data_IF_060953648658
#
_entry.id   IF_060953648658
#
_cell.length_a   1.000
_cell.length_b   1.000
_cell.length_c   1.000
_cell.angle_alpha   90.00
_cell.angle_beta   90.00
_cell.angle_gamma   90.00
#
_symmetry.space_group_name_H-M   'P 1'
#
loop_
_entity.id
_entity.type
_entity.pdbx_description
1 polymer ?
#
# COMPACT_ATOMS: atom_id res chain seq x y z
N UNK A 1 -20.69 -65.05 -17.29
CA UNK A 1 -21.04 -65.92 -17.38
C UNK A 1 -21.20 -67.04 -16.34
N UNK A 2 -22.54 -66.93 -15.95
CA UNK A 2 -23.88 -67.09 -15.84
C UNK A 2 -24.43 -67.26 -14.63
N UNK A 3 -25.67 -67.16 -13.50
CA UNK A 3 -26.63 -65.75 -14.62
C UNK A 3 -28.08 -66.26 -13.44
N UNK A 4 -28.61 -65.10 -13.51
CA UNK A 4 -30.65 -65.43 -12.92
C UNK A 4 -30.95 -65.16 -11.40
N UNK A 5 -31.63 -64.28 -10.81
CA UNK A 5 -32.57 -63.65 -10.97
C UNK A 5 -33.62 -64.43 -9.56
N UNK A 6 -34.83 -63.63 -8.92
CA UNK A 6 -35.18 -62.61 -9.20
C UNK A 6 -36.66 -62.47 -8.27
N UNK A 7 -37.07 -61.28 -7.34
CA UNK A 7 -38.74 -61.35 -6.67
C UNK A 7 -38.62 -62.54 -5.46
N UNK A 8 -39.38 -62.16 -4.86
CA UNK A 8 -40.33 -60.45 -4.32
C UNK A 8 -40.65 -61.02 -3.23
N UNK A 9 -40.62 -59.91 -2.11
CA UNK A 9 -42.21 -59.11 -1.37
C UNK A 9 -42.32 -58.21 -0.56
N UNK A 10 -43.20 -57.55 -1.10
CA UNK A 10 -44.00 -55.92 -0.41
C UNK A 10 -44.72 -56.76 0.66
N UNK A 11 -45.29 -56.26 1.52
CA UNK A 11 -46.70 -54.96 1.93
C UNK A 11 -46.86 -54.52 3.35
N UNK A 12 -47.16 -53.39 3.14
CA UNK A 12 -47.43 -52.56 4.11
C UNK A 12 -48.44 -52.75 5.27
N UNK A 13 -47.90 -51.47 6.40
CA UNK A 13 -49.24 -51.03 6.66
C UNK A 13 -48.88 -49.95 8.08
N UNK A 14 -49.36 -48.84 8.23
CA UNK A 14 -50.06 -47.76 9.70
C UNK A 14 -50.59 -48.38 10.71
N UNK A 15 -51.05 -47.74 12.02
CA UNK A 15 -50.53 -46.76 12.37
C UNK A 15 -51.07 -46.98 14.05
N UNK A 16 -51.06 -45.66 14.69
CA UNK A 16 -51.87 -44.96 15.91
C UNK A 16 -50.93 -44.40 16.94
N UNK A 17 -51.26 -43.43 17.55
CA UNK A 17 -50.65 -42.52 18.36
C UNK A 17 -51.46 -42.56 19.86
N UNK A 18 -51.21 -41.63 20.99
CA UNK A 18 -52.46 -41.44 21.97
C UNK A 18 -51.39 -40.18 22.90
N UNK A 19 -51.93 -38.70 23.14
CA UNK A 19 -51.64 -37.77 23.94
C UNK A 19 -52.43 -37.97 25.29
N UNK A 20 -52.09 -37.66 26.61
CA UNK A 20 -53.21 -36.56 27.23
C UNK A 20 -52.42 -35.29 28.00
N UNK A 21 -53.30 -34.40 28.01
CA UNK A 21 -52.99 -32.89 28.07
C UNK A 21 -52.90 -32.67 30.16
N UNK A 22 -52.45 -31.17 29.98
CA UNK A 22 -53.24 -29.96 31.08
C UNK A 22 -52.04 -29.03 31.30
N UNK A 23 -52.98 -27.38 30.87
CA UNK A 23 -52.29 -26.35 31.26
C UNK A 23 -51.75 -26.09 32.92
N UNK A 24 -51.78 -24.66 33.01
CA UNK A 24 -51.83 -23.04 31.99
C UNK A 24 -50.67 -22.48 32.59
N UNK A 25 -50.75 -20.94 31.76
CA UNK A 25 -50.64 -19.56 31.61
C UNK A 25 -48.62 -19.73 32.19
N UNK A 26 -47.78 -18.80 30.97
CA UNK A 26 -47.36 -17.67 31.25
C UNK A 26 -45.93 -17.82 30.33
N UNK A 27 -45.82 -16.85 29.20
CA UNK A 27 -44.38 -15.83 28.63
C UNK A 27 -43.19 -16.86 27.90
N UNK A 28 -43.07 -16.83 27.08
CA UNK A 28 -42.07 -16.44 26.08
C UNK A 28 -40.91 -16.72 26.85
N UNK A 29 -40.03 -18.11 26.44
CA UNK A 29 -38.27 -18.05 25.95
C UNK A 29 -38.68 -19.35 24.81
N UNK A 30 -37.92 -19.22 23.90
CA UNK A 30 -37.24 -19.96 22.92
C UNK A 30 -35.92 -19.80 22.97
N UNK A 31 -35.34 -20.95 23.36
CA UNK A 31 -33.54 -21.38 23.34
C UNK A 31 -33.29 -21.55 21.95
N UNK A 32 -32.19 -20.40 21.33
CA UNK A 32 -31.88 -20.62 20.22
C UNK A 32 -30.83 -21.75 20.58
N UNK A 33 -30.89 -22.85 20.04
CA UNK A 33 -29.86 -23.86 19.81
C UNK A 33 -28.99 -23.87 18.36
N UNK A 34 -28.42 -23.68 17.98
CA UNK A 34 -27.95 -23.55 16.67
C UNK A 34 -26.48 -22.81 15.86
N UNK A 35 -25.19 -22.95 16.83
CA UNK A 35 -24.15 -22.33 16.47
C UNK A 35 -23.04 -23.27 16.46
N UNK A 36 -22.54 -23.46 15.41
CA UNK A 36 -20.90 -23.57 15.92
C UNK A 36 -20.36 -25.19 16.39
N UNK A 37 -20.41 -26.18 15.61
CA UNK A 37 -19.10 -27.31 16.05
C UNK A 37 -18.21 -27.63 14.72
N UNK A 38 -18.49 -27.28 12.99
CA UNK A 38 -17.26 -26.79 11.98
C UNK A 38 -17.07 -25.77 11.61
N UNK A 39 -17.03 -24.89 12.15
CA UNK A 39 -15.97 -23.62 12.43
C UNK A 39 -14.84 -23.62 13.33
N UNK A 40 -15.24 -24.38 14.62
CA UNK A 40 -14.46 -23.76 15.86
C UNK A 40 -13.19 -25.45 15.22
N UNK A 41 -13.57 -26.79 14.69
CA UNK A 41 -12.66 -27.74 14.38
C UNK A 41 -11.49 -27.32 13.36
N UNK A 42 -11.74 -26.31 12.39
CA UNK A 42 -11.05 -25.89 10.89
C UNK A 42 -10.46 -24.61 11.46
N UNK A 43 -10.60 -23.66 12.54
CA UNK A 43 -10.02 -22.62 13.52
C UNK A 43 -8.86 -23.69 13.92
N UNK A 44 -9.64 -24.59 15.21
CA UNK A 44 -7.99 -25.43 15.87
C UNK A 44 -7.43 -26.00 15.44
N UNK A 45 -7.68 -26.65 13.55
CA UNK A 45 -6.69 -26.80 13.22
C UNK A 45 -5.60 -26.21 12.15
N UNK A 46 -6.00 -24.86 11.88
CA UNK A 46 -4.80 -23.59 11.61
C UNK A 46 -3.81 -23.68 12.99
N UNK A 47 -4.91 -23.20 13.86
CA UNK A 47 -4.51 -22.42 15.14
C UNK A 47 -3.32 -24.01 16.13
N UNK A 48 -3.24 -25.20 15.59
CA UNK A 48 -2.53 -26.24 16.11
C UNK A 48 -1.07 -25.93 15.23
N UNK A 49 -0.97 -25.48 13.98
CA UNK A 49 0.27 -25.61 13.34
C UNK A 49 1.16 -24.69 13.22
N UNK A 50 1.27 -23.43 14.47
CA UNK A 50 1.89 -22.31 14.74
C UNK A 50 2.56 -23.20 16.50
N UNK A 51 3.85 -22.53 16.67
CA UNK A 51 4.73 -22.56 17.92
C UNK A 51 4.19 -21.68 19.17
N UNK A 52 3.91 -21.93 20.18
CA UNK A 52 2.56 -21.68 21.30
C UNK A 52 3.30 -20.38 21.57
N UNK A 53 3.73 -19.54 21.41
CA UNK A 53 4.42 -17.95 21.56
C UNK A 53 3.52 -17.14 21.12
N UNK A 54 3.04 -17.27 19.78
CA UNK A 54 2.45 -16.06 19.48
C UNK A 54 0.71 -16.30 19.02
N UNK A 55 -0.26 -16.96 20.05
CA UNK A 55 -1.35 -16.96 20.04
C UNK A 55 -2.08 -16.37 21.26
N UNK A 56 -1.82 -14.96 20.70
CA UNK A 56 -2.70 -14.46 21.66
C UNK A 56 -3.50 -13.79 20.48
N UNK A 57 -5.15 -13.73 20.16
CA UNK A 57 -6.14 -13.49 19.69
C UNK A 57 -6.18 -12.19 20.34
N UNK A 58 -5.63 -11.30 19.43
CA UNK A 58 -6.59 -9.82 19.35
C UNK A 58 -8.36 -10.28 18.78
N UNK A 59 -8.94 -9.64 19.52
CA UNK A 59 -10.46 -9.47 18.77
C UNK A 59 -10.36 -8.05 17.63
N UNK A 60 -10.48 -8.92 15.92
CA UNK A 60 -10.57 -8.04 15.11
C UNK A 60 -12.29 -7.50 15.46
N UNK A 61 -11.82 -5.73 15.24
CA UNK A 61 -13.22 -4.94 15.27
C UNK A 61 -13.55 -5.04 13.74
N UNK A 62 -14.53 -4.78 12.95
CA UNK A 62 -14.90 -5.30 11.46
C UNK A 62 -14.40 -4.03 10.64
N UNK A 63 -13.39 -4.51 9.73
CA UNK A 63 -12.41 -3.34 9.25
C UNK A 63 -13.39 -2.15 7.87
N UNK A 64 -13.10 -1.16 8.56
CA UNK A 64 -14.42 -0.19 8.06
C UNK A 64 -13.46 0.61 7.02
N UNK A 65 -13.67 0.65 5.80
CA UNK A 65 -12.96 0.52 4.35
C UNK A 65 -12.69 2.08 4.27
N UNK A 66 -12.68 3.05 5.24
CA UNK A 66 -12.35 4.40 5.24
C UNK A 66 -11.93 4.79 6.62
N UNK A 67 -11.09 5.49 7.47
CA UNK A 67 -11.20 6.47 8.12
C UNK A 67 -9.58 7.38 7.32
N UNK A 68 -9.35 8.22 6.76
CA UNK A 68 -8.35 9.51 6.85
C UNK A 68 -8.92 9.25 8.20
N UNK A 69 -7.47 9.96 8.64
CA UNK A 69 -7.88 10.85 9.87
C UNK A 69 -7.29 12.19 9.49
N UNK A 70 -8.15 12.92 10.35
CA UNK A 70 -7.46 14.76 10.06
C UNK A 70 -6.64 14.00 11.02
N UNK A 71 -4.48 14.17 10.37
CA UNK A 71 -4.01 13.83 10.90
C UNK A 71 -3.22 14.88 11.43
N UNK A 72 -3.52 14.69 12.92
CA UNK A 72 -2.67 15.53 13.57
C UNK A 72 -1.13 15.34 13.55
N UNK A 73 -0.26 16.11 13.56
CA UNK A 73 1.09 16.27 13.53
C UNK A 73 1.83 14.64 13.52
N UNK A 74 2.32 13.85 12.84
CA UNK A 74 2.89 12.10 12.98
C UNK A 74 3.84 12.37 14.08
N UNK A 75 3.47 11.28 15.22
CA UNK A 75 4.10 11.16 16.00
C UNK A 75 5.58 10.65 15.84
N UNK A 76 6.60 11.85 16.17
CA UNK A 76 7.80 11.67 15.85
C UNK A 76 9.09 10.74 16.66
N UNK A 77 8.01 10.18 18.13
CA UNK A 77 8.69 9.76 18.78
C UNK A 77 8.10 8.25 18.80
N UNK A 78 9.02 7.12 19.48
CA UNK A 78 8.27 5.91 19.40
C UNK A 78 9.32 5.14 20.70
N UNK A 79 8.63 4.90 21.78
CA UNK A 79 9.12 4.13 23.07
C UNK A 79 9.75 2.93 22.47
N UNK A 80 10.61 2.26 22.67
CA UNK A 80 11.10 0.96 22.42
C UNK A 80 10.46 -0.21 22.70
N UNK A 81 9.33 -0.39 23.40
CA UNK A 81 8.80 -1.57 23.81
C UNK A 81 7.28 -1.61 22.73
N UNK A 82 7.23 -0.32 22.09
CA UNK A 82 6.30 -0.18 21.02
C UNK A 82 6.47 -0.62 19.96
N UNK A 83 7.93 -1.21 19.79
CA UNK A 83 8.08 -1.52 18.56
C UNK A 83 8.47 -2.72 18.40
N UNK A 84 8.87 -3.75 17.23
CA UNK A 84 9.19 -4.85 17.24
C UNK A 84 10.19 -5.49 16.56
N UNK A 85 11.06 -6.64 17.06
CA UNK A 85 12.61 -7.08 16.21
C UNK A 85 13.74 -5.76 16.68
N UNK A 86 13.53 -5.30 17.35
CA UNK A 86 14.17 -4.07 18.14
C UNK A 86 15.45 -4.80 18.03
N UNK A 87 16.75 -3.72 17.47
CA UNK A 87 18.03 -4.70 17.21
C UNK A 87 19.26 -3.38 17.62
N UNK A 88 20.22 -3.31 18.24
CA UNK A 88 21.03 -2.32 17.84
C UNK A 88 21.92 -2.35 16.89
N UNK A 89 22.27 -1.74 16.23
CA UNK A 89 23.72 -1.51 15.63
C UNK A 89 24.92 -2.12 15.62
N UNK A 90 25.70 -2.80 15.32
CA UNK A 90 27.52 -2.97 16.30
C UNK A 90 27.93 -2.12 15.21
N UNK A 91 28.47 -0.56 16.12
CA UNK A 91 29.49 0.21 15.29
C UNK A 91 30.47 -0.18 14.97
N UNK A 92 31.12 -1.30 15.50
CA UNK A 92 32.58 -2.06 14.90
C UNK A 92 32.46 -1.96 13.51
N UNK A 93 31.10 -2.81 13.19
CA UNK A 93 30.74 -2.88 11.70
C UNK A 93 30.62 -1.48 10.69
N UNK A 94 29.94 -0.48 11.26
CA UNK A 94 29.98 0.37 10.38
C UNK A 94 31.23 1.49 9.81
N UNK A 95 31.36 1.41 8.83
CA UNK A 95 32.24 1.81 7.79
C UNK A 95 32.47 3.34 8.08
N UNK A 96 33.38 4.28 7.81
CA UNK A 96 33.25 5.66 7.27
C UNK A 96 33.18 5.90 6.24
N UNK A 97 32.30 6.63 5.74
CA UNK A 97 32.44 7.57 4.12
C UNK A 97 33.48 8.25 4.38
N UNK A 98 34.26 8.49 3.35
CA UNK A 98 34.96 8.90 3.02
C UNK A 98 35.01 10.60 1.56
N UNK A 99 34.21 10.26 0.62
CA UNK A 99 33.32 10.91 -0.58
C UNK A 99 32.45 10.37 -0.56
N UNK A 100 31.41 11.75 -0.21
CA UNK A 100 29.69 11.34 -1.19
C UNK A 100 29.85 11.94 -2.39
N UNK A 101 30.85 12.37 -3.04
CA UNK A 101 30.85 12.66 -3.88
C UNK A 101 31.01 11.20 -5.12
N UNK A 102 31.59 10.37 -4.49
CA UNK A 102 32.27 8.90 -5.27
C UNK A 102 30.81 7.49 -4.85
N UNK A 103 29.86 8.37 -3.88
CA UNK A 103 28.64 7.72 -3.91
C UNK A 103 27.28 8.82 -5.03
N UNK A 104 27.80 9.61 -5.55
CA UNK A 104 26.98 9.52 -6.36
C UNK A 104 27.13 9.02 -8.03
N UNK A 105 26.25 8.58 -8.45
CA UNK A 105 25.86 7.85 -9.81
C UNK A 105 26.79 8.63 -11.38
N UNK A 106 26.71 8.35 -12.67
CA UNK A 106 27.56 8.92 -13.51
C UNK A 106 26.22 9.75 -14.50
N UNK A 107 24.75 10.04 -13.37
CA UNK A 107 23.74 11.11 -13.73
C UNK A 107 23.27 11.73 -12.06
N UNK A 108 23.72 10.90 -11.03
CA UNK A 108 23.23 11.53 -9.64
C UNK A 108 23.17 12.68 -9.48
N UNK A 109 22.45 13.12 -8.41
CA UNK A 109 21.91 13.86 -8.13
C UNK A 109 22.43 14.30 -6.51
N UNK A 110 22.66 15.71 -6.16
CA UNK A 110 22.88 16.32 -4.68
C UNK A 110 21.37 17.16 -4.06
N UNK A 111 20.88 16.72 -3.41
CA UNK A 111 19.36 17.08 -2.70
C UNK A 111 19.59 17.30 -1.52
N UNK A 112 19.24 18.55 -1.22
CA UNK A 112 19.60 19.07 0.50
C UNK A 112 18.24 19.99 0.63
N UNK A 113 17.05 19.56 1.35
CA UNK A 113 15.68 19.90 1.67
C UNK A 113 16.09 20.92 2.75
N UNK A 114 17.05 21.00 3.21
CA UNK A 114 17.30 21.48 4.29
C UNK A 114 16.01 21.88 5.40
N UNK A 115 15.57 22.66 5.80
CA UNK A 115 15.09 23.12 6.91
C UNK A 115 13.39 22.79 6.60
N UNK A 116 12.06 22.39 7.65
CA UNK A 116 10.36 22.55 6.96
C UNK A 116 10.52 20.87 7.13
N UNK A 117 9.27 20.32 6.63
CA UNK A 117 8.48 19.50 6.25
C UNK A 117 8.99 19.70 4.68
N UNK A 118 9.60 18.64 3.70
CA UNK A 118 10.26 18.56 2.86
C UNK A 118 9.50 17.18 1.88
N UNK A 119 9.47 17.48 0.93
CA UNK A 119 9.47 16.58 -0.60
C UNK A 119 10.45 16.14 -1.60
N UNK A 120 10.90 15.03 -1.30
CA UNK A 120 12.40 15.03 -2.10
C UNK A 120 12.30 13.71 -3.23
N UNK A 121 12.27 14.09 -4.47
CA UNK A 121 11.77 12.72 -5.29
C UNK A 121 13.37 12.98 -6.10
N UNK A 122 14.29 11.71 -5.94
CA UNK A 122 15.17 11.59 -6.72
C UNK A 122 15.11 11.18 -8.31
N UNK A 123 16.60 10.64 -8.77
CA UNK A 123 16.57 10.20 -10.17
C UNK A 123 16.74 8.74 -10.35
N UNK A 124 17.25 8.50 -11.77
CA UNK A 124 16.98 7.21 -11.88
C UNK A 124 18.64 6.22 -11.66
N UNK A 125 19.46 7.29 -11.30
CA UNK A 125 21.11 7.23 -10.58
C UNK A 125 21.59 7.38 -9.40
N UNK A 126 22.80 6.63 -8.75
CA UNK A 126 22.88 6.86 -7.19
C UNK A 126 22.74 8.52 -7.04
N UNK A 127 21.60 8.79 -5.89
CA UNK A 127 21.55 9.85 -5.10
C UNK A 127 22.58 10.26 -3.71
N UNK A 128 22.86 11.55 -3.51
CA UNK A 128 22.57 11.91 -2.00
C UNK A 128 21.92 13.02 -1.64
N UNK A 129 21.14 12.40 -0.75
CA UNK A 129 19.67 13.35 -0.42
C UNK A 129 20.06 13.48 1.18
N UNK A 130 20.30 14.86 1.56
CA UNK A 130 20.65 15.30 2.65
C UNK A 130 19.49 15.36 3.66
N UNK A 131 18.43 14.68 4.15
CA UNK A 131 18.05 14.39 5.36
C UNK A 131 17.77 14.80 6.95
N UNK A 132 18.71 15.92 6.67
CA UNK A 132 19.56 15.99 8.33
C UNK A 132 18.57 17.42 8.61
N UNK A 133 17.92 18.37 7.70
CA UNK A 133 17.60 20.22 8.00
C UNK A 133 16.67 20.33 9.32
N UNK A 134 16.10 19.25 9.74
CA UNK A 134 15.05 19.09 10.79
C UNK A 134 13.98 19.12 10.05
N UNK A 135 12.50 18.93 10.86
CA UNK A 135 11.31 18.57 10.50
C UNK A 135 11.27 17.11 10.00
N UNK A 136 9.82 17.20 9.04
CA UNK A 136 9.42 15.66 8.59
C UNK A 136 9.49 16.00 7.09
N UNK A 137 10.48 14.86 6.37
CA UNK A 137 11.04 14.47 5.05
C UNK A 137 9.80 13.60 4.20
N UNK A 138 9.41 13.65 3.71
CA UNK A 138 8.34 12.19 2.77
C UNK A 138 9.79 12.45 1.73
N UNK A 139 10.41 11.05 1.17
CA UNK A 139 11.70 10.91 0.26
C UNK A 139 11.43 9.90 -0.39
N UNK A 140 11.28 9.80 -2.09
CA UNK A 140 11.22 8.85 -3.00
C UNK A 140 12.69 8.90 -3.61
N UNK A 141 13.93 8.17 -3.40
CA UNK A 141 15.09 8.09 -4.08
C UNK A 141 15.20 7.79 -5.12
N UNK A 142 14.09 6.61 -6.03
CA UNK A 142 14.55 6.45 -7.11
C UNK A 142 15.21 5.28 -7.46
N UNK A 143 15.73 5.02 -8.14
CA UNK A 143 16.95 3.70 -8.95
C UNK A 143 18.36 4.38 -8.74
N UNK A 144 19.17 3.37 -8.17
CA UNK A 144 20.20 3.43 -8.02
C UNK A 144 20.86 2.92 -6.54
N UNK A 145 21.67 3.32 -6.24
CA UNK A 145 22.16 3.14 -5.04
C UNK A 145 22.32 4.25 -4.25
N UNK A 146 21.38 4.83 -3.49
CA UNK A 146 21.26 5.97 -3.20
C UNK A 146 21.52 5.66 -1.47
N UNK A 147 22.00 7.42 -1.32
CA UNK A 147 22.62 7.47 0.22
C UNK A 147 21.75 8.49 0.83
N UNK A 148 21.07 7.93 1.48
CA UNK A 148 20.05 9.04 2.76
C UNK A 148 21.11 9.33 4.26
N UNK A 149 21.06 10.68 4.03
CA UNK A 149 22.15 11.16 5.07
C UNK A 149 21.10 11.65 6.27
N UNK A 150 21.41 11.04 7.73
CA UNK A 150 20.53 10.64 8.52
C UNK A 150 20.91 11.78 9.91
N UNK A 151 20.68 12.99 10.11
CA UNK A 151 21.27 13.69 10.72
C UNK A 151 19.76 13.84 12.60
N UNK A 152 20.05 14.47 13.82
CA UNK A 152 19.22 14.25 14.64
C UNK A 152 18.49 15.26 14.59
N UNK A 153 17.10 14.77 15.09
CA UNK A 153 15.95 15.66 15.11
C UNK A 153 15.19 15.70 13.85
N UNK A 154 15.87 14.96 12.43
CA UNK A 154 15.13 15.08 11.42
C UNK A 154 14.53 13.56 11.12
N UNK A 155 13.26 13.81 11.12
CA UNK A 155 12.13 12.63 10.60
C UNK A 155 12.09 12.60 9.12
N UNK A 156 12.61 10.92 8.33
CA UNK A 156 12.66 10.93 6.76
C UNK A 156 11.49 9.76 6.44
N UNK A 157 10.28 9.95 6.15
CA UNK A 157 9.99 8.73 5.42
C UNK A 157 10.72 8.55 3.98
N UNK A 158 11.06 7.39 4.04
CA UNK A 158 11.68 6.95 2.62
C UNK A 158 10.83 6.02 1.90
N UNK A 159 9.86 6.36 0.85
CA UNK A 159 9.14 5.54 0.57
C UNK A 159 9.47 4.39 0.13
N UNK A 160 10.43 4.37 -0.64
CA UNK A 160 11.01 3.56 -1.96
C UNK A 160 12.25 2.62 -1.56
N UNK A 161 12.71 2.84 -0.16
CA UNK A 161 13.91 2.53 0.18
C UNK A 161 14.18 0.79 0.02
N UNK A 162 15.54 0.77 -1.07
CA UNK A 162 15.44 -0.94 -1.55
C UNK A 162 17.05 -1.36 -0.55
N UNK A 163 16.71 -2.13 0.53
CA UNK A 163 17.89 -2.88 0.81
C UNK A 163 18.97 -3.72 0.84
N UNK A 164 19.15 -3.79 -0.50
CA UNK A 164 19.82 -4.37 -1.43
C UNK A 164 20.67 -3.12 -1.83
N UNK A 165 20.18 -2.37 -2.25
CA UNK A 165 21.23 -1.20 -2.89
C UNK A 165 20.86 0.49 -2.56
N UNK A 166 20.07 0.62 -1.47
CA UNK A 166 20.88 1.82 -1.06
C UNK A 166 20.88 1.72 0.34
N UNK A 167 21.11 2.93 1.09
CA UNK A 167 22.20 3.08 2.93
C UNK A 167 21.68 3.86 3.45
N UNK A 168 22.44 4.71 4.53
CA UNK A 168 22.10 5.74 5.08
C UNK A 168 23.06 6.19 5.75
N UNK A 169 23.69 7.10 5.87
CA UNK A 169 24.86 7.60 6.67
C UNK A 169 24.48 8.85 7.72
N UNK A 170 24.66 8.02 8.85
CA UNK A 170 24.77 8.36 10.09
C UNK A 170 25.58 10.06 10.40
N UNK A 171 24.94 11.41 10.35
CA UNK A 171 25.84 12.62 10.87
C UNK A 171 25.58 13.18 11.53
N UNK A 172 26.59 12.91 12.61
CA UNK A 172 26.13 13.49 14.11
C UNK A 172 26.17 12.35 14.93
N UNK A 173 25.70 11.43 14.85
CA UNK A 173 25.10 10.55 15.06
C UNK A 173 25.81 8.77 15.93
N UNK A 174 25.82 8.85 17.15
CA UNK A 174 26.33 7.27 17.44
C UNK A 174 25.69 6.23 17.07
N UNK A 175 26.44 4.91 16.34
CA UNK A 175 25.54 4.16 16.11
C UNK A 175 25.27 2.53 16.93
N UNK A 176 26.12 2.85 18.04
CA UNK A 176 25.57 2.17 19.38
C UNK A 176 23.74 3.18 19.89
N UNK A 177 24.01 3.67 19.62
CA UNK A 177 22.49 4.29 19.87
C UNK A 177 21.45 4.12 18.89
N UNK A 178 21.84 3.73 17.53
CA UNK A 178 20.89 3.68 16.37
C UNK A 178 20.03 2.06 16.60
N UNK A 179 18.88 2.27 16.96
CA UNK A 179 17.67 0.75 16.61
C UNK A 179 17.27 0.70 14.92
N UNK A 180 17.43 -0.44 15.10
CA UNK A 180 16.78 -0.65 13.62
C UNK A 180 15.01 -1.94 14.15
N UNK A 181 14.15 -1.47 14.06
CA UNK A 181 12.95 -1.96 14.55
C UNK A 181 12.19 -2.23 13.47
N UNK A 182 10.84 -3.25 13.29
CA UNK A 182 9.77 -3.70 12.58
C UNK A 182 8.37 -2.31 14.18
N UNK A 183 7.83 -1.55 12.87
CA UNK A 183 6.65 -0.83 13.90
C UNK A 183 5.60 -2.45 14.47
N UNK A 184 4.76 -1.79 15.44
CA UNK A 184 3.92 -2.77 15.86
C UNK A 184 2.02 -2.21 15.76
N UNK A 185 2.18 -0.56 15.19
CA UNK A 185 0.73 0.29 15.25
C UNK A 185 0.20 -0.99 14.11
N UNK A 186 -1.42 -1.57 14.24
CA UNK A 186 -1.60 -2.29 12.69
C UNK A 186 -2.43 -0.54 12.08
N UNK A 187 -2.04 0.33 12.75
CA UNK A 187 -2.50 1.17 11.78
C UNK A 187 -2.69 1.10 10.36
N UNK A 188 -3.92 1.43 9.54
CA UNK A 188 -4.12 0.89 7.95
C UNK A 188 -2.85 1.57 7.41
N UNK A 189 -2.48 0.79 6.00
CA UNK A 189 -1.93 1.71 4.82
C UNK A 189 -2.06 2.83 4.12
N UNK A 190 -1.24 3.43 3.83
CA UNK A 190 -1.22 5.20 3.26
C UNK A 190 -0.41 6.04 3.70
N UNK A 191 -0.50 7.42 3.02
CA UNK A 191 0.20 8.38 2.99
C UNK A 191 -0.11 9.11 4.52
N UNK A 192 -0.91 8.64 5.28
CA UNK A 192 -1.22 9.32 6.57
C UNK A 192 -1.07 8.33 7.58
N UNK A 193 -0.62 6.79 7.30
CA UNK A 193 -0.09 5.75 8.06
C UNK A 193 1.05 6.35 9.16
N UNK A 194 0.38 6.12 10.73
CA UNK A 194 1.80 6.21 11.81
C UNK A 194 3.24 5.55 11.36
N UNK A 195 3.86 6.42 11.81
CA UNK A 195 5.04 6.28 11.62
C UNK A 195 5.67 4.74 11.94
N UNK A 196 5.16 4.23 12.68
CA UNK A 196 5.27 2.87 14.25
C UNK A 196 3.99 1.92 13.27
N UNK A 197 3.79 2.12 12.39
CA UNK A 197 2.88 1.21 11.18
C UNK A 197 3.81 -0.24 11.06
N UNK A 198 3.00 -1.22 11.36
CA UNK A 198 3.23 -2.87 11.18
C UNK A 198 4.04 -2.90 9.96
N UNK A 199 3.90 -2.15 8.74
CA UNK A 199 4.19 -2.21 7.88
C UNK A 199 5.84 -1.15 7.52
N UNK A 200 6.02 -0.39 8.36
CA UNK A 200 7.54 -0.23 8.82
C UNK A 200 8.26 -0.30 9.49
N UNK A 201 9.69 -0.66 8.71
CA UNK A 201 10.63 0.00 9.24
C UNK A 201 11.06 0.72 9.75
N UNK A 202 11.69 0.98 10.73
CA UNK A 202 12.32 1.87 11.74
C UNK A 202 13.46 2.38 12.00
N UNK A 203 13.96 3.50 11.80
CA UNK A 203 15.68 3.84 12.31
C UNK A 203 15.74 4.61 13.07
N UNK A 204 16.24 4.45 14.71
CA UNK A 204 15.51 5.17 15.49
C UNK A 204 16.54 5.39 16.51
N UNK A 205 16.88 6.81 16.83
CA UNK A 205 17.73 6.95 17.95
C UNK A 205 17.51 6.69 19.62
N UNK A 206 18.05 5.86 20.06
CA UNK A 206 17.24 5.51 21.36
C UNK A 206 17.45 6.86 22.37
N UNK A 207 18.36 7.43 22.33
CA UNK A 207 18.83 8.81 23.22
C UNK A 207 17.69 9.14 23.44
N UNK A 208 16.88 9.79 22.75
CA UNK A 208 15.66 10.69 22.52
C UNK A 208 14.40 9.98 22.29
N UNK A 209 14.35 8.78 21.95
CA UNK A 209 13.26 8.04 21.31
C UNK A 209 12.77 8.36 19.73
N UNK A 210 13.77 9.36 19.27
CA UNK A 210 13.47 9.94 17.97
C UNK A 210 13.48 9.22 16.59
N UNK A 211 11.88 8.72 15.97
CA UNK A 211 12.40 8.04 14.42
C UNK A 211 13.09 9.18 13.40
N UNK A 212 14.64 8.66 13.25
CA UNK A 212 15.10 9.40 12.16
C UNK A 212 14.68 8.71 10.71
N UNK A 213 14.29 7.59 10.28
CA UNK A 213 13.62 7.30 9.22
C UNK A 213 12.47 5.92 9.40
N UNK A 214 11.71 6.14 8.59
CA UNK A 214 9.98 5.45 8.69
C UNK A 214 10.61 5.09 7.14
N UNK A 215 10.34 3.68 7.08
CA UNK A 215 10.57 2.93 5.45
C UNK A 215 9.08 2.21 5.43
N UNK A 216 8.59 2.85 4.75
CA UNK A 216 6.88 1.64 4.17
C UNK A 216 7.82 0.48 3.70
N UNK A 217 6.69 -0.69 3.58
CA UNK A 217 7.09 -2.04 3.26
C UNK A 217 8.50 -2.71 3.64
N UNK A 218 9.21 -1.76 4.21
CA UNK A 218 10.48 -2.89 4.40
C UNK A 218 10.42 -3.58 5.71
N UNK A 219 11.17 -4.66 5.61
CA UNK A 219 11.15 -5.34 6.81
C UNK A 219 12.33 -4.71 7.26
N UNK A 220 11.94 -5.06 8.59
CA UNK A 220 13.39 -4.51 9.48
C UNK A 220 14.71 -5.66 9.55
N UNK A 221 13.82 -6.92 8.97
CA UNK A 221 15.10 -8.28 9.16
C UNK A 221 16.13 -8.25 7.80
N UNK A 222 15.83 -7.11 7.08
CA UNK A 222 16.32 -6.78 5.71
C UNK A 222 17.50 -6.10 5.87
N UNK A 223 17.59 -5.06 6.80
CA UNK A 223 18.35 -4.05 6.77
C UNK A 223 19.27 -4.34 8.06
N UNK A 224 21.07 -4.08 7.81
CA UNK A 224 21.82 -4.77 8.91
C UNK A 224 22.53 -3.94 8.27
N UNK A 225 24.03 -3.81 8.86
CA UNK A 225 24.74 -2.91 9.49
C UNK A 225 25.88 -2.79 7.51
N UNK A 226 25.20 -3.08 6.93
CA UNK A 226 25.85 -3.29 5.02
C UNK A 226 24.90 -2.07 4.63
N UNK A 227 23.82 -1.53 5.52
CA UNK A 227 22.89 -0.08 5.12
C UNK A 227 23.24 1.07 5.44
N UNK A 228 24.60 1.30 6.30
CA UNK A 228 25.19 1.77 7.22
C UNK A 228 26.22 2.49 6.51
N UNK A 229 26.99 4.16 7.14
CA UNK A 229 28.20 4.42 6.83
C UNK A 229 27.88 5.57 8.43
N UNK A 230 29.32 6.39 8.59
CA UNK A 230 29.20 7.04 9.08
C UNK A 230 29.62 8.44 8.64
N UNK A 231 29.46 9.60 8.48
CA UNK A 231 29.94 10.96 7.91
C UNK A 231 30.88 11.06 8.48
N UNK A 232 32.26 11.39 7.62
CA UNK A 232 33.28 12.08 7.67
C UNK A 232 33.65 13.62 7.49
N UNK A 233 34.16 14.28 8.00
CA UNK A 233 34.25 15.62 7.71
C UNK A 233 34.84 15.66 6.20
N UNK A 234 35.69 14.56 5.81
CA UNK A 234 36.17 14.65 4.21
C UNK A 234 35.01 14.43 3.09
N UNK A 235 34.26 13.76 3.82
CA UNK A 235 33.08 12.86 2.94
C UNK A 235 31.94 14.74 2.73
N UNK A 236 32.13 15.05 3.76
CA UNK A 236 31.31 16.58 3.43
C UNK A 236 32.01 17.48 3.19
N UNK A 237 33.19 17.68 2.33
CA UNK A 237 34.24 18.25 1.58
C UNK A 237 33.88 17.92 0.55
N UNK A 238 33.65 16.94 0.30
CA UNK A 238 33.82 16.09 -1.31
C UNK A 238 32.46 16.55 -2.10
N UNK A 239 31.63 17.07 -1.61
CA UNK A 239 30.35 18.01 -2.05
C UNK A 239 30.68 19.15 -2.18
N UNK A 240 31.96 19.87 -2.10
CA UNK A 240 32.46 21.06 -2.39
C UNK A 240 33.19 21.12 -3.40
N UNK A 241 32.53 21.94 -4.74
CA UNK A 241 32.94 22.19 -6.16
C UNK A 241 31.98 21.03 -7.36
N UNK A 242 30.71 20.43 -6.63
CA UNK A 242 29.81 19.65 -7.52
C UNK A 242 29.27 20.83 -8.85
N UNK A 243 29.14 22.33 -8.49
CA UNK A 243 29.48 22.88 -9.51
C UNK A 243 30.06 23.18 -10.39
N UNK A 244 31.86 22.93 -10.09
CA UNK A 244 32.72 22.79 -10.96
C UNK A 244 33.01 21.50 -12.00
N UNK A 245 32.22 20.38 -11.40
CA UNK A 245 32.08 19.51 -11.25
C UNK A 245 30.76 19.50 -12.90
N UNK A 246 30.01 20.40 -13.22
CA UNK A 246 29.00 20.35 -13.99
C UNK A 246 27.78 20.01 -13.60
N UNK A 247 27.31 20.13 -12.20
CA UNK A 247 26.27 19.86 -11.73
C UNK A 247 25.32 21.19 -11.40
N UNK A 248 24.52 20.88 -12.60
CA UNK A 248 23.65 22.15 -12.40
C UNK A 248 22.94 22.75 -11.10
N UNK A 249 23.22 23.48 -10.71
CA UNK A 249 22.91 24.33 -9.49
C UNK A 249 22.06 24.94 -9.07
N UNK A 250 20.39 24.75 -8.36
CA UNK A 250 19.13 25.38 -8.27
C UNK A 250 19.18 25.61 -6.57
N UNK A 251 18.96 26.78 -6.13
CA UNK A 251 18.53 27.03 -4.60
C UNK A 251 17.46 27.95 -4.72
N UNK A 252 16.64 28.41 -3.55
CA UNK A 252 15.60 28.95 -3.09
C UNK A 252 14.69 28.18 -1.86
N UNK A 253 13.41 28.92 -1.84
CA UNK A 253 12.60 28.13 -1.66
C UNK A 253 11.35 27.66 -2.41
N UNK A 254 10.26 26.59 -1.94
CA UNK A 254 9.23 26.17 -2.32
C UNK A 254 9.28 25.16 -3.81
N UNK A 255 9.49 25.00 -5.06
CA UNK A 255 9.48 24.29 -5.55
C UNK A 255 10.87 24.05 -6.30
N UNK A 256 11.59 23.53 -6.49
CA UNK A 256 12.94 23.29 -7.11
C UNK A 256 12.59 22.15 -8.10
N UNK A 257 13.02 22.71 -9.05
CA UNK A 257 13.02 21.17 -10.24
C UNK A 257 14.45 21.44 -11.37
N UNK A 258 14.73 19.71 -11.50
CA UNK A 258 15.76 19.56 -11.96
C UNK A 258 15.86 19.62 -13.09
N UNK A 259 16.80 18.60 -13.42
CA UNK A 259 16.99 18.31 -15.18
C UNK A 259 17.73 16.74 -15.17
N UNK A 260 17.44 16.02 -16.02
CA UNK A 260 17.76 14.94 -16.89
C UNK A 260 19.39 14.38 -16.40
N UNK A 261 19.89 15.16 -15.46
CA UNK A 261 21.42 15.46 -16.15
C UNK A 261 22.03 15.74 -14.35
N UNK A 262 22.91 15.35 -13.75
CA UNK A 262 23.31 15.89 -12.61
C UNK A 262 22.93 17.23 -11.88
N UNK A 263 22.29 17.41 -10.96
CA UNK A 263 21.64 18.25 -10.24
C UNK A 263 22.09 18.59 -8.98
N UNK A 264 22.21 19.68 -8.76
CA UNK A 264 22.33 20.34 -7.40
C UNK A 264 21.41 21.67 -6.72
N UNK A 265 20.16 20.21 -6.42
CA UNK A 265 19.14 21.17 -5.93
C UNK A 265 19.20 21.21 -4.05
N UNK A 266 19.46 22.45 -3.59
CA UNK A 266 19.13 23.53 -2.24
C UNK A 266 18.42 24.26 -2.25
N UNK A 267 17.19 23.15 -1.27
CA UNK A 267 16.29 24.16 -0.23
C UNK A 267 16.61 25.29 0.46
N UNK A 268 15.76 25.91 1.18
CA UNK A 268 16.05 27.48 1.76
C UNK A 268 15.08 27.17 2.69
N UNK A 269 14.28 27.68 3.34
CA UNK A 269 13.53 27.77 4.77
C UNK A 269 11.91 27.51 4.78
N UNK A 270 11.49 27.22 5.23
CA UNK A 270 10.13 26.20 5.22
C UNK A 270 9.83 25.22 4.16
N UNK A 271 9.00 24.84 3.79
CA UNK A 271 8.71 23.41 3.16
C UNK A 271 9.09 23.52 1.56
N UNK A 272 9.85 22.66 1.45
CA UNK A 272 10.62 22.41 -0.13
C UNK A 272 10.00 21.48 -0.43
N UNK A 273 10.03 21.66 -2.41
CA UNK A 273 9.87 20.18 -3.09
C UNK A 273 10.96 20.66 -4.10
N UNK A 274 11.42 19.12 -3.47
CA UNK A 274 12.62 19.36 -4.41
C UNK A 274 12.58 18.01 -5.28
N UNK A 275 12.38 18.10 -6.88
CA UNK A 275 11.73 17.24 -7.58
C UNK A 275 12.97 17.24 -9.10
N UNK A 276 13.74 16.22 -9.24
CA UNK A 276 14.72 16.10 -10.21
C UNK A 276 13.87 16.32 -11.85
N UNK A 277 12.47 16.31 -11.77
CA UNK A 277 12.08 16.61 -13.21
C UNK A 277 11.23 15.66 -13.78
N UNK A 278 10.32 15.59 -14.69
CA UNK A 278 9.08 15.13 -15.50
C UNK A 278 9.95 14.16 -16.09
N UNK A 279 11.05 14.93 -16.99
CA UNK A 279 12.19 13.91 -17.59
C UNK A 279 12.76 12.59 -16.95
N UNK A 280 12.91 12.91 -15.32
CA UNK A 280 13.83 12.05 -14.57
C UNK A 280 13.15 10.42 -14.66
N UNK A 281 11.56 10.16 -15.53
CA UNK A 281 10.91 8.69 -15.34
C UNK A 281 10.25 9.26 -16.66
N UNK A 282 9.85 7.57 -16.86
CA UNK A 282 9.14 6.91 -17.73
C UNK A 282 8.33 5.78 -17.57
N UNK A 283 6.31 6.25 -17.35
CA UNK A 283 5.49 5.92 -17.35
C UNK A 283 5.24 4.38 -18.28
N UNK A 284 5.06 3.34 -17.74
CA UNK A 284 4.36 2.38 -18.53
C UNK A 284 3.28 2.19 -18.81
N UNK A 285 2.67 1.11 -19.82
CA UNK A 285 1.03 0.66 -19.23
C UNK A 285 1.35 -0.70 -18.43
N UNK A 286 -0.20 -0.24 -17.31
CA UNK A 286 -0.11 -1.08 -15.94
C UNK A 286 -0.76 -1.75 -16.56
N UNK A 287 -0.90 -3.37 -15.93
CA UNK A 287 -2.10 -4.41 -16.68
C UNK A 287 -2.37 -5.09 -15.89
N UNK A 288 -3.52 -5.57 -15.75
CA UNK A 288 -4.22 -6.06 -14.90
C UNK A 288 -5.21 -7.37 -15.89
N UNK A 289 -5.69 -8.36 -14.91
CA UNK A 289 -5.93 -9.71 -15.38
C UNK A 289 -6.80 -10.51 -14.58
N UNK A 290 -8.14 -11.38 -15.19
CA UNK A 290 -9.24 -11.76 -14.57
C UNK A 290 -8.39 -12.45 -13.22
N UNK A 291 -7.20 -13.22 -13.65
CA UNK A 291 -6.32 -13.92 -12.50
C UNK A 291 -6.34 -13.70 -11.27
N UNK A 292 -6.19 -11.92 -11.05
CA UNK A 292 -5.33 -11.46 -10.11
C UNK A 292 -6.88 -11.17 -8.93
N UNK A 293 -7.94 -11.30 -9.67
CA UNK A 293 -9.38 -11.16 -9.07
C UNK A 293 -9.56 -12.05 -7.75
N UNK A 294 -9.36 -11.36 -6.34
CA UNK A 294 -10.12 -12.16 -5.45
C UNK A 294 -11.33 -12.35 -5.51
N UNK A 295 -11.77 -13.81 -4.62
CA UNK A 295 -11.37 -15.46 -4.91
C UNK A 295 -12.39 -15.70 -6.05
N UNK A 296 -12.16 -15.26 -7.78
CA UNK A 296 -12.78 -15.60 -8.97
C UNK A 296 -11.82 -17.47 -8.62
N UNK A 297 -12.86 -18.50 -9.65
CA UNK A 297 -11.92 -19.56 -9.85
C UNK A 297 -11.71 -19.01 -10.86
N UNK A 298 -9.61 -19.14 -10.74
CA UNK A 298 -8.59 -18.46 -11.38
C UNK A 298 -8.64 -19.15 -12.97
N UNK A 299 -9.29 -19.95 -13.30
CA UNK A 299 -8.93 -20.76 -14.34
C UNK A 299 -9.45 -20.44 -16.11
N UNK A 300 -10.59 -19.46 -15.70
CA UNK A 300 -11.01 -19.53 -17.32
C UNK A 300 -12.04 -18.19 -17.50
N UNK A 301 -11.50 -16.84 -16.63
CA UNK A 301 -11.95 -15.56 -16.94
C UNK A 301 -11.25 -14.94 -17.66
N UNK A 302 -11.35 -14.27 -19.06
CA UNK A 302 -10.52 -13.85 -20.09
C UNK A 302 -10.36 -11.87 -20.03
N UNK A 303 -11.14 -12.10 -18.83
CA UNK A 303 -11.09 -10.04 -18.64
C UNK A 303 -9.67 -9.92 -18.60
N UNK A 304 -9.57 -8.47 -18.93
CA UNK A 304 -8.20 -7.94 -19.25
C UNK A 304 -8.56 -6.28 -18.67
N UNK A 305 -7.48 -5.61 -17.73
CA UNK A 305 -7.28 -4.12 -17.48
C UNK A 305 -6.15 -3.33 -18.07
N UNK A 306 -5.79 -2.17 -19.11
CA UNK A 306 -4.26 -1.82 -19.17
C UNK A 306 -4.75 -0.35 -19.02
N UNK A 307 -4.00 0.46 -17.98
CA UNK A 307 -4.14 1.57 -17.43
C UNK A 307 -2.83 2.62 -18.36
N UNK A 308 -3.12 3.77 -19.08
CA UNK A 308 -1.54 4.18 -19.06
C UNK A 308 -1.64 5.47 -18.59
N UNK A 309 -0.41 5.65 -17.36
CA UNK A 309 -0.63 6.85 -16.63
C UNK A 309 0.22 7.67 -17.35
N UNK A 310 0.07 9.24 -17.19
CA UNK A 310 1.10 10.53 -17.09
C UNK A 310 0.86 10.84 -16.34
N UNK A 311 2.21 11.36 -15.72
CA UNK A 311 2.22 12.59 -14.49
C UNK A 311 3.22 13.66 -15.30
N UNK A 312 2.58 14.58 -15.25
CA UNK A 312 3.03 16.07 -15.65
C UNK A 312 2.66 16.62 -15.03
N UNK A 313 3.88 17.80 -14.36
CA UNK A 313 3.78 19.15 -13.68
C UNK A 313 2.48 18.77 -12.13
N UNK A 314 2.41 17.66 -12.09
CA UNK A 314 1.80 17.51 -10.99
C UNK A 314 0.22 16.52 -10.61
N UNK A 315 0.06 16.83 -12.03
CA UNK A 315 -0.98 16.28 -12.76
C UNK A 315 -1.14 14.77 -12.98
N UNK A 316 -1.60 14.05 -12.50
CA UNK A 316 -1.84 12.53 -12.73
C UNK A 316 -2.85 12.29 -13.59
N UNK A 317 -2.95 11.84 -15.19
CA UNK A 317 -3.35 11.78 -15.95
C UNK A 317 -3.67 10.13 -16.04
N UNK A 318 -4.44 8.94 -16.05
CA UNK A 318 -4.40 7.54 -16.51
C UNK A 318 -6.02 7.60 -17.46
N UNK A 319 -5.48 7.01 -18.55
CA UNK A 319 -6.32 6.42 -19.75
C UNK A 319 -6.06 5.07 -19.96
N UNK A 320 -7.46 4.05 -19.94
CA UNK A 320 -6.91 2.74 -20.54
C UNK A 320 -8.60 2.29 -21.04
N UNK A 321 -8.50 1.18 -20.57
CA UNK A 321 -9.71 0.21 -20.87
C UNK A 321 -9.82 -1.30 -19.86
N UNK A 322 -11.23 -1.54 -19.89
CA UNK A 322 -11.17 -3.18 -19.38
C UNK A 322 -12.19 -3.70 -20.48
N UNK A 323 -12.16 -4.86 -20.49
CA UNK A 323 -12.25 -5.97 -21.77
C UNK A 323 -12.57 -7.35 -21.52
N UNK A 324 -13.48 -7.66 -21.60
CA UNK A 324 -13.81 -8.99 -21.72
C UNK A 324 -14.51 -9.36 -19.97
N UNK A 325 -14.83 -8.66 -19.56
CA UNK A 325 -14.95 -9.05 -18.06
C UNK A 325 -16.20 -9.59 -18.05
N UNK A 326 -16.21 -10.48 -17.29
CA UNK A 326 -17.68 -11.30 -16.83
C UNK A 326 -18.84 -10.49 -16.12
N UNK A 327 -18.62 -9.02 -15.52
CA UNK A 327 -19.34 -8.38 -15.31
C UNK A 327 -18.83 -6.85 -15.51
N UNK A 328 -19.95 -5.45 -15.72
CA UNK A 328 -19.51 -4.63 -15.70
C UNK A 328 -19.62 -3.94 -14.08
N UNK A 329 -17.99 -2.74 -14.38
CA UNK A 329 -18.06 -2.25 -13.29
C UNK A 329 -18.90 -1.94 -12.23
N UNK A 330 -18.94 -1.27 -11.14
CA UNK A 330 -20.02 -0.79 -10.03
C UNK A 330 -19.90 0.60 -10.60
N UNK A 331 -21.06 1.72 -10.10
CA UNK A 331 -21.71 2.74 -10.37
C UNK A 331 -21.46 3.30 -12.00
N UNK A 332 -20.91 2.40 -12.95
CA UNK A 332 -20.58 3.02 -14.56
C UNK A 332 -21.67 2.94 -15.20
N UNK A 333 -23.16 2.49 -14.78
CA UNK A 333 -24.04 3.35 -15.66
C UNK A 333 -25.25 3.96 -14.36
N UNK A 334 -24.81 4.45 -13.56
CA UNK A 334 -25.61 5.70 -12.31
C UNK A 334 -26.03 4.76 -11.84
N UNK A 335 -26.03 3.36 -11.41
CA UNK A 335 -27.29 2.17 -10.39
C UNK A 335 -26.53 2.83 -9.28
N UNK A 336 -27.29 2.86 -7.71
CA UNK A 336 -27.17 2.97 -6.46
C UNK A 336 -28.24 2.05 -5.80
N UNK A 337 -28.18 1.11 -6.31
CA UNK A 337 -28.40 -0.21 -5.95
C UNK A 337 -28.05 -1.01 -6.65
N UNK A 338 -27.76 -2.70 -5.58
CA UNK A 338 -27.31 -3.43 -6.61
C UNK A 338 -28.52 -4.65 -6.86
N UNK A 339 -29.03 -5.60 -7.54
CA UNK A 339 -29.80 -6.85 -7.69
C UNK A 339 -29.85 -7.56 -6.25
N UNK A 340 -31.01 -7.37 -5.53
CA UNK A 340 -31.59 -8.05 -4.36
C UNK A 340 -31.08 -9.63 -4.28
N UNK A 341 -31.21 -10.37 -5.57
CA UNK A 341 -30.73 -11.38 -6.15
C UNK A 341 -29.58 -11.74 -6.32
N UNK A 342 -28.54 -11.07 -6.34
CA UNK A 342 -26.88 -11.07 -6.85
C UNK A 342 -26.61 -11.71 -5.68
N UNK A 343 -26.26 -13.05 -5.73
CA UNK A 343 -25.44 -13.99 -4.50
C UNK A 343 -23.60 -13.67 -4.66
N UNK A 344 -23.77 -13.34 -3.04
CA UNK A 344 -22.45 -13.25 -2.71
C UNK A 344 -21.45 -14.43 -2.35
N UNK A 345 -20.07 -15.27 -2.70
CA UNK A 345 -19.64 -16.60 -2.66
C UNK A 345 -19.39 -16.60 -1.53
N UNK A 346 -18.82 -15.11 -0.65
CA UNK A 346 -18.38 -15.31 0.42
C UNK A 346 -19.54 -15.23 1.71
N UNK A 347 -20.53 -14.89 1.32
CA UNK A 347 -21.73 -14.74 3.00
C UNK A 347 -22.10 -13.75 2.95
N UNK A 348 -21.08 -12.59 2.51
CA UNK A 348 -21.34 -11.45 2.96
C UNK A 348 -22.67 -10.88 2.50
N UNK A 349 -23.43 -9.70 2.90
CA UNK A 349 -24.81 -9.21 2.35
C UNK A 349 -24.40 -8.34 1.98
N UNK A 350 -24.80 -8.31 0.29
CA UNK A 350 -25.09 -7.30 -0.86
C UNK A 350 -25.21 -6.15 -0.35
N UNK A 351 -26.32 -5.74 0.64
CA UNK A 351 -26.40 -4.60 1.03
C UNK A 351 -25.29 -3.96 1.82
N UNK A 352 -24.96 -4.92 2.67
CA UNK A 352 -23.57 -4.12 3.89
C UNK A 352 -22.47 -3.84 2.55
N UNK A 353 -22.53 -4.35 1.77
CA UNK A 353 -21.05 -4.19 1.21
C UNK A 353 -21.44 -2.38 -0.16
N UNK A 354 -22.63 -2.56 -0.29
CA UNK A 354 -22.87 -1.28 -0.42
C UNK A 354 -23.04 -0.40 0.32
N UNK A 355 -23.65 -0.34 1.13
CA UNK A 355 -23.24 0.43 2.30
C UNK A 355 -22.15 1.06 2.66
N UNK A 356 -21.04 0.37 3.05
CA UNK A 356 -19.36 0.37 3.21
C UNK A 356 -19.41 1.32 2.07
N UNK A 357 -19.16 0.59 0.21
CA UNK A 357 -19.19 1.97 -0.24
C UNK A 357 -19.40 3.07 -0.03
N UNK A 358 -21.00 3.35 0.41
CA UNK A 358 -21.78 4.23 0.17
C UNK A 358 -21.16 5.25 1.36
N UNK A 359 -20.14 4.78 2.11
CA UNK A 359 -19.68 5.95 3.48
C UNK A 359 -18.58 7.17 3.18
N UNK A 360 -18.10 6.64 1.92
CA UNK A 360 -17.43 7.33 0.64
C UNK A 360 -18.23 7.69 -0.69
N UNK A 361 -18.59 8.02 -0.04
CA UNK A 361 -20.01 8.77 -1.74
C UNK A 361 -18.97 9.79 -2.51
N UNK A 362 -17.81 10.38 -2.14
CA UNK A 362 -17.29 11.11 -3.02
C UNK A 362 -15.54 10.98 -2.35
N UNK A 363 -14.69 10.87 -3.43
CA UNK A 363 -13.05 11.49 -2.59
C UNK A 363 -12.89 12.94 -2.39
N UNK A 364 -11.70 12.74 -1.95
CA UNK A 364 -11.20 14.19 -1.48
C UNK A 364 -10.85 15.10 -2.57
N UNK A 365 -11.10 15.44 -3.90
CA UNK A 365 -11.44 16.16 -5.06
C UNK A 365 -12.68 16.25 -5.07
N UNK A 366 -13.54 15.59 -4.49
CA UNK A 366 -15.11 15.59 -4.50
C UNK A 366 -16.01 14.87 -5.60
N UNK A 367 -14.62 14.00 -6.69
CA UNK A 367 -15.39 13.20 -7.41
C UNK A 367 -16.99 12.06 -6.75
N UNK A 368 -17.86 11.93 -7.11
CA UNK A 368 -18.56 10.90 -7.34
C UNK A 368 -18.03 9.63 -7.34
N UNK A 369 -18.68 8.49 -6.27
CA UNK A 369 -18.22 7.23 -6.03
C UNK A 369 -18.37 6.50 -7.66
N UNK A 370 -17.00 5.97 -7.82
CA UNK A 370 -17.17 5.14 -9.13
C UNK A 370 -17.01 3.26 -8.80
N UNK A 371 -17.43 2.30 -9.55
CA UNK A 371 -16.32 1.13 -9.05
C UNK A 371 -14.68 1.24 -9.30
N UNK A 372 -14.39 1.75 -9.70
CA UNK A 372 -12.55 2.18 -10.00
C UNK A 372 -11.93 2.98 -9.32
N UNK A 373 -11.33 2.73 -8.31
CA UNK A 373 -10.77 3.15 -7.56
C UNK A 373 -8.96 3.53 -7.25
N UNK A 374 -8.36 4.68 -7.26
CA UNK A 374 -7.08 4.48 -7.10
C UNK A 374 -6.91 4.47 -5.67
N UNK A 375 -6.07 3.77 -5.16
CA UNK A 375 -5.54 3.24 -3.86
C UNK A 375 -3.94 3.38 -3.54
N UNK A 376 -3.93 3.53 -2.39
CA UNK A 376 -2.15 3.35 -2.10
C UNK A 376 -1.94 2.18 -1.54
N UNK A 377 -0.91 1.73 -2.15
CA UNK A 377 -0.11 0.03 -2.77
C UNK A 377 0.98 -0.09 -1.39
N UNK A 378 1.33 -1.02 -0.83
CA UNK A 378 2.70 -1.94 -0.62
C UNK A 378 2.91 -1.66 -1.93
N UNK A 379 4.14 -1.51 -2.43
CA UNK A 379 4.94 -1.81 -3.31
C UNK A 379 5.84 -3.35 -3.14
N UNK A 380 5.61 -4.34 -3.88
CA UNK A 380 6.23 -5.89 -3.67
C UNK A 380 5.43 -6.32 -2.81
N UNK A 381 3.86 -6.71 -2.84
CA UNK A 381 3.24 -7.40 -1.23
C UNK A 381 3.15 -8.80 -1.84
N UNK A 382 3.53 -9.96 -1.83
CA UNK A 382 3.82 -11.35 -1.68
C UNK A 382 2.59 -11.79 -0.85
N UNK A 383 1.74 -10.85 0.06
CA UNK A 383 0.73 -11.74 0.95
C UNK A 383 -0.29 -11.88 0.18
N UNK A 384 -0.83 -11.21 -1.07
CA UNK A 384 -1.91 -11.22 -1.38
C UNK A 384 -3.29 -10.54 -0.96
N UNK A 385 -3.88 -10.09 -1.24
CA UNK A 385 -5.19 -10.09 -1.12
C UNK A 385 -5.77 -9.18 0.51
N UNK A 386 -4.99 -8.40 0.75
CA UNK A 386 -5.39 -7.48 1.85
C UNK A 386 -5.25 -5.99 1.53
N UNK A 387 -6.61 -5.83 1.48
CA UNK A 387 -6.86 -4.49 1.13
C UNK A 387 -6.93 -2.98 1.89
N UNK A 388 -5.97 -3.05 2.47
CA UNK A 388 -5.45 -2.16 3.84
C UNK A 388 -5.63 -0.54 2.84
N UNK A 389 -6.33 -0.32 2.20
CA UNK A 389 -5.68 0.40 1.07
C UNK A 389 -7.22 1.92 1.15
N UNK A 390 -6.17 3.01 1.91
CA UNK A 390 -7.24 4.22 1.60
C UNK A 390 -7.00 4.56 0.05
N UNK A 391 -8.65 4.72 -0.01
CA UNK A 391 -9.30 5.11 -1.34
C UNK A 391 -8.63 6.58 -1.60
N UNK A 392 -7.75 6.66 -2.48
CA UNK A 392 -7.31 8.28 -2.89
C UNK A 392 -8.28 9.00 -3.41
N UNK A 393 -8.72 8.36 -5.48
CA UNK A 393 -9.77 8.96 -6.20
C UNK A 393 -10.55 8.06 -6.75
N UNK A 394 -12.04 8.77 -7.38
CA UNK A 394 -12.28 7.81 -8.21
C UNK A 394 -12.14 7.98 -9.42
N UNK A 395 -12.47 6.68 -10.76
CA UNK A 395 -12.33 6.74 -11.74
C UNK A 395 -13.18 7.18 -12.14
N UNK A 396 -13.65 7.54 -13.65
CA UNK A 396 -14.67 7.29 -14.89
C UNK A 396 -14.36 6.43 -15.37
N UNK A 397 -15.64 5.46 -15.55
CA UNK A 397 -15.58 4.89 -16.27
C UNK A 397 -16.70 5.01 -17.52
N UNK A 398 -16.82 4.29 -18.68
CA UNK A 398 -17.81 4.74 -19.87
C UNK A 398 -17.62 3.30 -20.12
N UNK A 399 -18.88 2.34 -20.05
CA UNK A 399 -19.10 1.17 -20.87
C UNK A 399 -19.05 1.71 -22.69
N UNK A 400 -18.53 0.54 -23.18
CA UNK A 400 -18.62 0.39 -24.23
C UNK A 400 -19.96 -0.76 -25.09
N UNK A 401 -19.44 -2.06 -23.83
CA UNK A 401 -20.23 -3.10 -24.09
C UNK A 401 -20.60 -3.15 -23.00
N UNK A 402 -21.59 -4.05 -22.51
CA UNK A 402 -21.74 -5.10 -21.58
C UNK A 402 -20.46 -5.26 -20.77
N UNK A 403 -19.26 -5.81 -21.34
CA UNK A 403 -18.64 -6.44 -20.74
C UNK A 403 -16.99 -5.97 -20.95
N UNK A 404 -16.84 -4.69 -21.40
CA UNK A 404 -16.07 -3.85 -21.91
C UNK A 404 -16.02 -2.81 -21.88
N UNK A 405 -15.13 -1.11 -21.31
CA UNK A 405 -14.98 0.18 -21.62
C UNK A 405 -14.21 0.81 -21.42
N UNK A 406 -13.76 2.04 -21.00
CA UNK A 406 -12.77 2.81 -21.12
C UNK A 406 -12.92 3.49 -19.65
N UNK A 407 -11.63 3.49 -18.95
CA UNK A 407 -11.43 4.05 -17.84
C UNK A 407 -10.00 5.23 -18.16
N UNK A 408 -11.05 6.54 -17.01
CA UNK A 408 -10.42 7.92 -17.53
C UNK A 408 -10.11 8.56 -16.11
N UNK A 409 -8.76 8.93 -15.76
CA UNK A 409 -8.83 10.05 -14.44
C UNK A 409 -7.79 10.68 -14.70
N UNK A 410 -7.91 12.44 -14.29
CA UNK A 410 -7.03 13.04 -14.18
C UNK A 410 -7.33 14.08 -12.52
N UNK A 411 -6.08 13.93 -12.15
CA UNK A 411 -6.67 14.13 -10.87
C UNK A 411 -4.66 15.08 -10.23
N UNK A 412 -5.12 16.22 -9.46
CA UNK A 412 -4.10 17.26 -9.02
C UNK A 412 -3.28 16.64 -8.08
N UNK A 413 -2.16 16.11 -8.08
CA UNK A 413 -0.90 15.20 -7.10
C UNK A 413 -0.67 16.69 -6.01
N UNK A 414 -0.62 16.57 -4.58
CA UNK A 414 -0.15 16.73 -3.55
C UNK A 414 1.70 16.44 -4.04
N UNK A 415 1.79 17.34 -3.70
CA UNK A 415 4.01 16.58 -3.83
C UNK A 415 4.44 15.49 -3.15
N UNK A 416 3.56 15.10 -2.08
CA UNK A 416 3.71 13.35 -1.04
C UNK A 416 2.98 12.17 -1.78
N UNK A 417 1.96 12.71 -2.56
CA UNK A 417 1.30 12.10 -3.50
C UNK A 417 2.44 11.58 -4.88
N UNK A 418 2.78 12.56 -5.27
CA UNK A 418 4.17 12.64 -6.08
C UNK A 418 4.74 11.85 -5.93
N UNK A 419 5.01 11.75 -4.85
CA UNK A 419 6.53 11.19 -4.26
C UNK A 419 6.09 9.43 -4.31
N UNK A 420 4.96 9.38 -3.50
CA UNK A 420 4.36 7.78 -3.39
C UNK A 420 3.46 7.06 -4.52
N UNK A 421 3.62 7.85 -5.67
CA UNK A 421 3.04 6.83 -6.80
C UNK A 421 4.63 7.16 -8.13
N UNK A 422 5.25 8.08 -7.62
CA UNK A 422 6.86 7.84 -8.26
C UNK A 422 7.39 6.48 -7.53
N UNK A 423 7.35 6.36 -6.08
CA UNK A 423 8.03 5.07 -5.98
C UNK A 423 7.22 4.01 -5.81
N UNK A 424 6.06 3.78 -6.25
CA UNK A 424 5.24 2.88 -7.07
C UNK A 424 4.35 2.46 -5.98
N UNK A 425 4.08 3.34 -5.03
CA UNK A 425 3.05 3.26 -4.12
C UNK A 425 1.27 3.12 -4.09
N UNK A 426 1.29 3.08 -5.58
CA UNK A 426 -0.23 3.05 -5.95
C UNK A 426 -0.96 2.03 -6.69
N UNK A 427 -2.04 1.93 -6.70
CA UNK A 427 -2.67 0.78 -7.46
C UNK A 427 -4.32 1.39 -7.61
N UNK A 428 -4.47 0.69 -8.56
CA UNK A 428 -6.20 0.69 -9.38
C UNK A 428 -6.89 -1.03 -8.48
N UNK A 429 -7.81 -0.18 -8.10
CA UNK A 429 -9.14 -1.53 -8.15
C UNK A 429 -10.31 -1.35 -9.27
N UNK A 430 -10.53 -2.26 -10.07
CA UNK A 430 -11.99 -2.14 -10.64
C UNK A 430 -12.37 -3.00 -10.11
N UNK A 431 -13.96 -2.67 -9.11
CA UNK A 431 -15.10 -3.72 -8.91
C UNK A 431 -16.07 -3.96 -9.91
N UNK A 432 -16.08 -5.32 -10.40
CA UNK A 432 -16.36 -5.26 -11.76
C UNK A 432 -17.86 -6.81 -10.82
N UNK A 433 -18.89 -6.49 -10.92
CA UNK A 433 -19.99 -7.06 -10.52
C UNK A 433 -21.41 -7.05 -10.99
N UNK A 434 -21.48 -5.95 -11.74
CA UNK A 434 -22.82 -5.61 -12.62
C UNK A 434 -23.35 -7.16 -14.20
N UNK A 435 -24.17 -7.95 -13.41
CA UNK A 435 -24.90 -8.46 -14.91
C UNK A 435 -25.59 -7.74 -15.52
N UNK A 436 -24.91 -7.01 -16.68
CA UNK A 436 -25.66 -6.17 -17.41
C UNK A 436 -26.12 -7.27 -18.32
N UNK A 437 -25.73 -8.12 -19.07
CA UNK A 437 -26.54 -8.90 -20.22
C UNK A 437 -27.34 -10.25 -19.77
N UNK A 438 -27.26 -10.31 -17.86
CA UNK A 438 -28.21 -11.20 -17.80
C UNK A 438 -27.62 -13.16 -18.26
N UNK A 439 -26.40 -12.98 -18.50
CA UNK A 439 -25.84 -14.06 -18.52
C UNK A 439 -25.79 -15.06 -17.52
N UNK A 440 -25.52 -14.71 -16.35
CA UNK A 440 -25.51 -15.46 -15.35
C UNK A 440 -23.87 -15.58 -14.88
N UNK A 441 -23.59 -15.23 -15.46
CA UNK A 441 -22.14 -14.99 -15.19
C UNK A 441 -21.41 -14.11 -14.28
N UNK A 442 -22.23 -12.93 -14.30
CA UNK A 442 -22.04 -12.23 -13.09
C UNK A 442 -22.73 -12.47 -11.87
N UNK A 443 -21.97 -11.32 -10.40
CA UNK A 443 -22.46 -12.28 -8.78
C UNK A 443 -21.32 -12.20 -8.53
N UNK A 444 -21.50 -11.46 -7.05
CA UNK A 444 -20.40 -11.15 -6.22
C UNK A 444 -20.21 -12.35 -6.10
N UNK A 445 -18.53 -12.34 -5.34
CA UNK A 445 -17.73 -12.62 -4.25
C UNK A 445 -16.72 -11.72 -3.88
N UNK A 446 -16.01 -11.11 -4.91
CA UNK A 446 -15.15 -9.59 -4.52
C UNK A 446 -14.61 -9.51 -5.79
N UNK A 447 -15.19 -9.50 -6.95
CA UNK A 447 -14.57 -9.43 -8.30
C UNK A 447 -13.47 -8.30 -8.79
N UNK A 448 -12.27 -8.47 -8.13
CA UNK A 448 -11.51 -7.11 -8.19
C UNK A 448 -10.08 -7.33 -9.35
N UNK A 449 -10.58 -6.53 -10.26
CA UNK A 449 -8.82 -6.52 -11.32
C UNK A 449 -8.26 -5.19 -10.48
N UNK A 450 -7.35 -5.67 -9.66
CA UNK A 450 -6.04 -4.74 -9.31
C UNK A 450 -4.84 -4.56 -10.57
N UNK A 451 -4.43 -3.36 -10.63
CA UNK A 451 -3.72 -2.97 -11.38
C UNK A 451 -2.61 -1.73 -10.82
N UNK A 452 -1.23 -2.27 -10.58
CA UNK A 452 -0.32 -1.81 -9.63
C UNK A 452 0.21 -0.73 -10.59
N UNK A 453 0.58 0.08 -10.06
CA UNK A 453 1.62 1.19 -10.52
C UNK A 453 2.84 1.43 -10.36
N UNK A 454 3.46 -0.19 -10.09
CA UNK A 454 5.22 -1.03 -9.47
C UNK A 454 5.75 0.00 -10.04
N UNK A 455 7.02 -0.55 -9.73
CA UNK A 455 8.45 0.25 -10.51
C UNK A 455 8.36 -0.42 -11.78
N UNK A 456 7.64 -1.83 -12.20
CA UNK A 456 7.52 -2.11 -13.53
C UNK A 456 7.01 -1.12 -14.72
N UNK A 457 6.23 -0.65 -13.52
CA UNK A 457 5.26 1.02 -14.53
C UNK A 457 6.35 2.10 -14.60
N UNK A 458 6.54 2.66 -13.32
CA UNK A 458 7.01 3.54 -12.90
C UNK A 458 8.79 3.41 -12.77
N UNK A 459 9.30 3.88 -14.10
CA UNK A 459 10.60 3.12 -14.41
C UNK A 459 11.55 5.09 -14.57
N UNK A 460 12.31 5.16 -13.53
CA UNK A 460 13.87 6.45 -13.46
C UNK A 460 14.23 5.64 -14.72
N UNK A 461 15.14 7.19 -15.05
CA UNK A 461 16.00 7.65 -16.29
C UNK A 461 17.78 8.03 -16.13
#
# INVERSE_FOLDING_TARGET
MEAFDNKTQQTQTKADGTIPALGPDADLTIPSKGASTQGTELEKALNQALPTEESQAVKSVPDDHDHAPVVGKFQLHVELDQVADAKTLDGKQIKRDTSFRDDLGAKGDYLNPKEGNNVVIGSGDSDVIRGTGGGFNTITTGTGKDTVILGKETTNRVLDFDPANDRFVLSGLNPKNIIVAQGKNPGKGGLDQPLDSVNNALIIDKTNEHILASLPFVKAADISEKNFARSTAEANRSLRGLKDDGFKTQKGNGKLTGTQGHDRLIGGGGDDFLYVGDDGFKLNTAKGSGKTEFPFRVDDTPGTTELTPELKNGVLRVNGSYKDFEAAPLFSQGEKEIDPKAKILNGSDPKALIDNFLKVPKDVEGNSISGTHLHFSPSGDARGSFADATVVRYFTNTPTDAKSGTIAGEFELKPEEQAAFLAGDFYTNVHSNVDVDGDGKAGFPTGENRINFNRDVVQFT
#
